data_IF_992674048703
#
_entry.id   IF_992674048703
#
_cell.length_a   1.000
_cell.length_b   1.000
_cell.length_c   1.000
_cell.angle_alpha   90.00
_cell.angle_beta   90.00
_cell.angle_gamma   90.00
#
_symmetry.space_group_name_H-M   'P 1'
#
loop_
_entity.id
_entity.type
_entity.pdbx_description
1 polymer ?
#
# COMPACT_ATOMS: atom_id res chain seq x y z
N UNK A 1 13.97 -7.54 -11.45
CA UNK A 1 14.66 -6.14 -11.96
C UNK A 1 14.25 -5.10 -11.43
N UNK A 2 15.41 -4.59 -11.08
CA UNK A 2 16.29 -3.50 -10.44
C UNK A 2 15.45 -2.22 -10.57
N UNK A 3 14.73 -1.52 -10.07
CA UNK A 3 13.84 -0.46 -10.45
C UNK A 3 15.09 1.11 -10.10
N UNK A 4 14.46 2.04 -10.88
CA UNK A 4 15.36 3.06 -10.82
C UNK A 4 14.67 4.39 -9.16
N UNK A 5 15.73 4.40 -8.33
CA UNK A 5 15.78 4.68 -7.15
C UNK A 5 15.08 5.73 -6.90
N UNK A 6 14.64 6.38 -7.76
CA UNK A 6 13.74 7.79 -8.57
C UNK A 6 12.18 7.78 -8.07
N UNK A 7 12.14 6.41 -8.49
CA UNK A 7 11.13 5.59 -8.58
C UNK A 7 10.29 4.85 -7.44
N UNK A 8 11.14 4.82 -6.38
CA UNK A 8 11.25 4.21 -5.07
C UNK A 8 9.67 4.16 -4.77
N UNK A 9 9.20 5.63 -4.48
CA UNK A 9 7.67 5.74 -3.80
C UNK A 9 6.42 5.36 -4.21
N UNK A 10 6.86 4.49 -5.17
CA UNK A 10 5.91 4.06 -6.47
C UNK A 10 6.54 2.46 -6.90
N UNK A 11 7.66 2.39 -6.86
CA UNK A 11 8.29 1.05 -7.29
C UNK A 11 6.52 -0.39 -6.88
N UNK A 12 5.55 -0.42 -6.50
CA UNK A 12 4.87 -1.37 -6.70
C UNK A 12 4.20 -1.46 -8.14
N UNK A 13 3.67 -0.24 -8.37
CA UNK A 13 3.05 0.33 -9.23
C UNK A 13 4.19 0.43 -10.50
N UNK A 14 5.35 1.20 -10.20
CA UNK A 14 6.32 1.13 -11.75
C UNK A 14 6.16 -0.53 -11.67
N UNK A 15 6.92 -1.34 -11.30
CA UNK A 15 7.56 -2.89 -11.24
C UNK A 15 6.31 -3.37 -12.23
N UNK A 16 4.21 -3.35 -11.63
CA UNK A 16 3.22 -3.95 -12.68
C UNK A 16 3.84 -3.21 -13.96
N UNK A 17 3.89 -2.28 -14.37
CA UNK A 17 4.29 -1.66 -16.10
C UNK A 17 5.20 -2.42 -16.39
N UNK A 18 6.32 -2.85 -15.99
CA UNK A 18 7.38 -3.14 -16.37
C UNK A 18 7.06 -4.74 -16.59
N UNK A 19 6.35 -5.46 -15.97
CA UNK A 19 5.73 -6.68 -15.98
C UNK A 19 4.99 -6.73 -17.19
N UNK A 20 4.44 -5.89 -17.17
CA UNK A 20 2.93 -5.87 -18.99
C UNK A 20 3.97 -5.75 -19.64
N UNK A 21 5.15 -4.66 -19.70
CA UNK A 21 6.14 -4.45 -20.86
C UNK A 21 6.64 -6.27 -21.14
N UNK A 22 6.78 -6.52 -19.92
CA UNK A 22 7.63 -8.39 -20.57
C UNK A 22 6.69 -8.93 -21.35
N UNK A 23 5.17 -8.65 -20.63
CA UNK A 23 4.51 -9.68 -21.55
C UNK A 23 4.09 -9.22 -22.65
N UNK A 24 4.26 -7.79 -23.12
CA UNK A 24 4.30 -7.50 -24.54
C UNK A 24 4.93 -7.98 -25.46
N UNK A 25 6.25 -7.85 -24.95
CA UNK A 25 7.43 -8.25 -25.46
C UNK A 25 7.53 -9.80 -25.97
N UNK A 26 6.80 -11.08 -25.12
CA UNK A 26 6.45 -12.07 -25.43
C UNK A 26 5.54 -12.25 -26.60
N UNK A 27 4.75 -11.49 -26.85
CA UNK A 27 3.79 -11.65 -27.64
C UNK A 27 4.02 -11.14 -29.24
N UNK A 28 5.58 -10.87 -29.22
CA UNK A 28 5.84 -10.48 -30.67
C UNK A 28 6.44 -12.16 -31.12
N UNK A 29 6.81 -12.46 -30.52
CA UNK A 29 7.51 -14.01 -30.95
C UNK A 29 6.27 -14.78 -31.49
N UNK A 30 4.28 -14.58 -30.24
CA UNK A 30 3.55 -15.43 -30.57
C UNK A 30 2.82 -14.80 -32.27
N UNK A 31 3.03 -13.49 -32.79
CA UNK A 31 2.36 -12.57 -33.55
C UNK A 31 3.22 -13.42 -35.15
N UNK A 32 4.63 -13.46 -34.97
CA UNK A 32 5.20 -13.84 -36.27
C UNK A 32 5.22 -15.32 -36.51
N UNK A 33 5.17 -16.44 -35.26
CA UNK A 33 4.46 -17.57 -35.51
C UNK A 33 3.26 -17.88 -36.43
N UNK A 34 2.50 -16.69 -35.61
CA UNK A 34 1.26 -17.50 -36.02
C UNK A 34 0.65 -16.78 -37.16
N UNK A 35 2.17 -15.46 -37.89
CA UNK A 35 2.02 -14.93 -39.26
C UNK A 35 2.32 -16.06 -40.23
N UNK A 36 3.48 -17.13 -39.63
CA UNK A 36 4.15 -17.30 -40.63
C UNK A 36 4.41 -18.78 -40.60
N UNK A 37 3.99 -20.08 -39.59
CA UNK A 37 4.06 -21.09 -39.33
C UNK A 37 2.97 -21.77 -39.32
N UNK A 38 1.91 -21.29 -39.54
CA UNK A 38 0.25 -21.81 -39.10
C UNK A 38 -0.44 -21.57 -40.66
N UNK A 39 -1.52 -22.05 -40.09
CA UNK A 39 -2.43 -21.61 -41.78
C UNK A 39 -3.05 -20.76 -41.84
N UNK A 40 -1.74 -19.17 -42.17
CA UNK A 40 -2.23 -17.97 -42.12
C UNK A 40 -1.90 -17.61 -44.05
N UNK A 41 -1.05 -18.59 -44.71
CA UNK A 41 -0.67 -18.51 -46.19
C UNK A 41 -2.05 -18.69 -46.80
N UNK A 42 -3.04 -19.48 -46.07
CA UNK A 42 -4.45 -19.66 -46.97
C UNK A 42 -5.23 -18.45 -46.95
N UNK A 43 -4.41 -16.93 -46.35
CA UNK A 43 -5.51 -16.04 -46.64
C UNK A 43 -5.58 -15.45 -47.98
N UNK A 44 -5.63 -15.63 -48.86
CA UNK A 44 -5.41 -15.61 -50.10
C UNK A 44 -7.01 -16.36 -50.52
N UNK A 45 -7.53 -16.81 -49.48
CA UNK A 45 -8.93 -17.37 -49.75
C UNK A 45 -10.08 -16.03 -49.61
N UNK A 46 -9.55 -15.27 -48.77
CA UNK A 46 -10.50 -14.05 -48.87
C UNK A 46 -10.29 -13.15 -50.03
N UNK A 47 -11.12 -12.74 -50.49
CA UNK A 47 -11.10 -11.53 -51.39
C UNK A 47 -10.25 -10.78 -51.27
N UNK A 48 -9.77 -10.50 -52.55
CA UNK A 48 -8.45 -9.45 -52.51
C UNK A 48 -9.11 -7.45 -51.56
N UNK A 49 -9.96 -7.48 -52.02
CA UNK A 49 -10.62 -6.05 -51.79
C UNK A 49 -11.05 -6.07 -50.21
N UNK A 50 -10.95 -7.04 -49.28
CA UNK A 50 -11.07 -7.39 -48.23
C UNK A 50 -10.06 -7.95 -47.38
N UNK A 51 -9.60 -8.73 -48.11
CA UNK A 51 -7.78 -9.36 -47.28
C UNK A 51 -7.51 -8.45 -46.60
N UNK A 52 -7.13 -7.10 -46.85
CA UNK A 52 -6.02 -6.51 -45.68
C UNK A 52 -6.80 -6.13 -43.93
N UNK A 53 -8.16 -6.34 -44.37
CA UNK A 53 -8.72 -5.70 -42.77
C UNK A 53 -8.50 -7.17 -41.82
N UNK A 54 -8.21 -8.45 -42.24
CA UNK A 54 -7.92 -9.37 -42.19
C UNK A 54 -6.45 -9.58 -41.23
N UNK A 55 -5.58 -8.95 -42.77
CA UNK A 55 -3.91 -8.58 -42.29
C UNK A 55 -3.96 -7.55 -41.18
N UNK A 56 -4.99 -6.56 -41.54
CA UNK A 56 -4.90 -5.76 -40.34
C UNK A 56 -4.59 -6.36 -38.59
N UNK A 57 -5.10 -7.04 -38.39
CA UNK A 57 -4.78 -7.73 -37.01
C UNK A 57 -3.57 -8.20 -36.98
N UNK A 58 -3.01 -8.84 -37.83
CA UNK A 58 -1.49 -9.10 -37.79
C UNK A 58 -0.99 -7.66 -37.53
N UNK A 59 -0.60 -6.74 -38.18
CA UNK A 59 0.35 -5.84 -38.62
C UNK A 59 -0.01 -5.02 -37.78
N UNK A 60 -1.34 -4.59 -36.79
CA UNK A 60 -1.55 -3.31 -35.70
C UNK A 60 -1.32 -4.01 -34.45
N UNK A 61 -1.82 -5.34 -34.51
CA UNK A 61 -1.33 -6.58 -32.86
C UNK A 61 0.19 -6.81 -32.55
N UNK A 62 1.00 -7.22 -33.94
CA UNK A 62 2.61 -7.00 -33.78
C UNK A 62 3.23 -5.43 -33.10
N UNK A 63 2.26 -4.72 -33.98
CA UNK A 63 3.15 -3.24 -33.94
C UNK A 63 2.67 -2.87 -32.67
N UNK A 64 1.51 -3.07 -31.68
CA UNK A 64 1.26 -2.35 -30.32
C UNK A 64 2.16 -3.97 -29.43
N UNK A 65 2.01 -5.12 -29.62
CA UNK A 65 3.28 -5.48 -28.88
C UNK A 65 4.43 -5.06 -29.10
N UNK A 66 4.77 -4.80 -30.25
CA UNK A 66 6.40 -4.48 -29.67
C UNK A 66 7.04 -3.19 -29.16
N UNK A 67 5.77 -2.20 -29.94
CA UNK A 67 5.82 -0.72 -29.32
C UNK A 67 5.94 -0.31 -28.04
N UNK A 68 4.64 -1.25 -27.10
CA UNK A 68 4.78 -1.54 -25.94
C UNK A 68 5.41 -2.02 -25.02
N UNK A 69 5.77 -2.82 -25.41
CA UNK A 69 6.95 -3.67 -25.00
C UNK A 69 7.89 -3.00 -24.68
N UNK A 70 8.89 -2.78 -25.88
CA UNK A 70 9.85 -1.27 -25.84
C UNK A 70 9.39 -0.06 -24.80
N UNK A 71 8.16 0.44 -25.19
CA UNK A 71 8.19 1.48 -24.59
C UNK A 71 7.99 1.61 -22.82
N UNK A 72 7.47 0.39 -22.44
CA UNK A 72 7.25 0.44 -21.19
C UNK A 72 8.34 -0.26 -20.51
N UNK A 73 9.42 -1.07 -21.25
CA UNK A 73 10.67 -1.60 -20.44
C UNK A 73 11.82 -0.48 -20.26
N UNK A 74 11.66 0.34 -21.45
CA UNK A 74 12.81 1.38 -21.37
C UNK A 74 12.45 2.69 -20.57
N UNK A 75 11.34 2.74 -19.66
CA UNK A 75 11.03 3.56 -18.69
C UNK A 75 11.42 3.78 -17.25
N UNK A 76 12.44 2.74 -17.13
CA UNK A 76 13.28 2.31 -16.31
C UNK A 76 14.72 2.62 -16.64
N UNK A 77 14.96 2.34 -18.16
CA UNK A 77 16.78 2.77 -18.19
C UNK A 77 16.52 3.92 -19.04
N UNK A 78 15.86 4.15 -19.94
CA UNK A 78 15.99 5.33 -20.58
C UNK A 78 15.95 6.90 -20.04
N UNK A 79 16.58 7.45 -19.21
CA UNK A 79 16.81 8.19 -18.66
C UNK A 79 16.17 9.69 -19.50
N UNK A 80 16.92 9.40 -20.94
CA UNK A 80 16.34 10.82 -22.10
C UNK A 80 15.13 11.16 -22.32
N UNK A 81 14.58 9.98 -22.27
CA UNK A 81 13.27 9.93 -22.68
C UNK A 81 12.10 10.01 -22.06
N UNK A 82 12.45 9.53 -20.50
CA UNK A 82 11.97 8.94 -19.38
C UNK A 82 12.02 9.69 -18.12
N UNK A 83 12.86 11.17 -18.34
CA UNK A 83 13.53 11.50 -16.99
C UNK A 83 12.79 11.79 -15.50
N UNK A 84 11.49 11.84 -15.59
CA UNK A 84 10.32 11.72 -14.48
C UNK A 84 9.09 11.06 -14.76
N UNK A 85 9.09 10.66 -13.61
CA UNK A 85 7.08 9.63 -13.32
C UNK A 85 6.30 10.80 -14.45
N UNK A 86 5.97 12.39 -14.76
CA UNK A 86 5.58 13.22 -15.51
C UNK A 86 5.87 12.59 -16.48
N UNK A 87 7.33 12.55 -16.57
CA UNK A 87 7.20 12.61 -18.70
C UNK A 87 6.80 10.96 -18.94
N UNK A 88 6.82 10.09 -18.08
CA UNK A 88 6.63 8.97 -18.34
C UNK A 88 4.94 8.73 -18.55
N UNK A 89 4.51 9.45 -17.79
CA UNK A 89 2.83 9.26 -18.11
C UNK A 89 2.43 10.08 -18.98
N UNK A 90 2.90 11.15 -19.41
CA UNK A 90 3.15 12.33 -20.41
C UNK A 90 2.98 11.37 -22.35
N UNK A 91 3.89 10.94 -22.14
CA UNK A 91 4.55 10.11 -23.23
C UNK A 91 3.11 9.19 -23.62
N UNK A 92 2.55 8.37 -22.57
CA UNK A 92 1.52 7.30 -23.01
C UNK A 92 0.37 7.85 -23.29
N UNK A 93 -0.06 9.01 -22.83
CA UNK A 93 -1.49 9.74 -23.00
C UNK A 93 -1.61 9.44 -24.99
N UNK A 94 -0.31 9.39 -25.55
CA UNK A 94 -0.41 9.31 -27.04
C UNK A 94 0.01 8.31 -28.14
N UNK A 95 -0.33 7.23 -26.92
CA UNK A 95 -0.21 6.15 -27.74
C UNK A 95 -1.74 5.01 -27.77
N UNK A 96 -1.36 3.85 -27.93
CA UNK A 96 -2.57 3.12 -27.99
C UNK A 96 -3.03 2.50 -26.76
N UNK A 97 -2.45 2.98 -25.28
CA UNK A 97 -2.82 2.83 -24.08
C UNK A 97 -4.20 3.59 -23.69
N UNK A 98 -4.41 4.57 -24.86
CA UNK A 98 -5.54 5.61 -24.65
C UNK A 98 -6.45 5.67 -26.46
N UNK A 99 -6.77 4.52 -26.75
CA UNK A 99 -7.33 4.11 -27.87
C UNK A 99 -6.76 4.88 -29.26
N UNK A 100 -5.58 5.08 -29.43
CA UNK A 100 -5.49 5.59 -30.75
C UNK A 100 -4.93 4.84 -31.99
N UNK A 101 -6.14 3.92 -31.63
CA UNK A 101 -5.99 3.04 -33.14
C UNK A 101 -7.21 2.77 -33.76
N UNK A 102 -7.53 2.76 -35.29
CA UNK A 102 -8.63 2.43 -35.84
C UNK A 102 -9.79 1.20 -34.93
N UNK A 103 -10.67 1.66 -34.44
CA UNK A 103 -11.84 0.90 -33.92
C UNK A 103 -12.84 0.56 -35.16
N UNK A 104 -13.06 -0.76 -35.14
CA UNK A 104 -12.77 -2.01 -34.60
C UNK A 104 -12.53 -3.29 -35.27
N UNK A 105 -10.92 -3.00 -35.40
CA UNK A 105 -10.12 -4.26 -35.97
C UNK A 105 -9.94 -5.69 -36.12
N UNK A 106 -10.15 -6.04 -34.60
CA UNK A 106 -10.77 -7.60 -34.24
C UNK A 106 -11.96 -8.02 -35.13
N UNK A 107 -12.82 -6.99 -34.74
CA UNK A 107 -14.58 -7.43 -35.42
C UNK A 107 -14.53 -7.02 -36.61
N UNK A 108 -13.86 -6.36 -37.38
CA UNK A 108 -14.10 -6.36 -38.76
C UNK A 108 -13.52 -7.56 -39.63
N UNK A 109 -12.54 -8.36 -38.80
CA UNK A 109 -11.87 -8.88 -38.90
C UNK A 109 -12.73 -10.23 -39.47
N UNK A 110 -13.03 -10.69 -38.32
CA UNK A 110 -14.22 -12.22 -37.80
C UNK A 110 -15.65 -11.80 -38.86
N UNK A 111 -15.71 -10.62 -38.93
CA UNK A 111 -16.67 -10.17 -40.23
C UNK A 111 -16.71 -10.90 -41.59
N UNK A 112 -15.43 -10.19 -41.90
CA UNK A 112 -14.60 -10.67 -42.84
C UNK A 112 -14.44 -11.98 -43.52
N UNK A 113 -13.83 -12.68 -42.55
CA UNK A 113 -14.09 -13.99 -42.45
C UNK A 113 -15.61 -14.86 -42.14
N UNK A 114 -15.94 -14.67 -41.81
CA UNK A 114 -17.36 -15.07 -41.49
C UNK A 114 -18.35 -15.19 -42.87
N UNK A 115 -17.87 -13.72 -43.27
CA UNK A 115 -19.05 -13.74 -44.75
C UNK A 115 -18.39 -14.06 -46.11
N UNK A 116 -17.39 -14.73 -45.73
CA UNK A 116 -16.49 -15.62 -47.12
C UNK A 116 -16.09 -17.14 -46.53
N UNK A 117 -16.93 -17.24 -45.08
CA UNK A 117 -16.64 -18.79 -45.17
C UNK A 117 -15.15 -19.31 -44.45
N UNK A 118 -14.27 -18.12 -44.58
CA UNK A 118 -13.00 -17.94 -43.96
C UNK A 118 -12.88 -18.36 -42.52
N UNK A 119 -12.24 -19.60 -42.53
CA UNK A 119 -11.79 -20.45 -40.72
C UNK A 119 -10.25 -20.69 -41.66
N UNK A 120 -9.88 -19.80 -40.49
CA UNK A 120 -8.20 -20.00 -40.39
C UNK A 120 -7.75 -19.99 -38.84
N UNK A 121 -7.05 -20.75 -38.24
CA UNK A 121 -6.43 -21.17 -36.90
C UNK A 121 -6.04 -20.21 -36.65
N UNK A 122 -4.71 -19.76 -37.59
CA UNK A 122 -3.86 -18.52 -36.88
C UNK A 122 -4.36 -17.14 -36.66
N UNK A 123 -5.75 -16.86 -37.54
CA UNK A 123 -6.67 -15.58 -37.61
C UNK A 123 -7.26 -15.84 -36.24
N UNK A 124 -8.06 -17.33 -36.06
CA UNK A 124 -8.48 -17.11 -34.52
C UNK A 124 -8.17 -16.98 -33.20
N UNK A 125 -6.39 -17.34 -33.58
CA UNK A 125 -5.42 -17.39 -32.33
C UNK A 125 -5.49 -16.01 -32.23
N UNK A 126 -4.77 -15.30 -33.44
CA UNK A 126 -4.51 -13.81 -33.70
C UNK A 126 -5.57 -12.72 -32.76
N UNK A 127 -7.16 -12.81 -33.48
CA UNK A 127 -7.69 -12.17 -32.87
C UNK A 127 -8.19 -12.50 -31.24
N UNK A 128 -8.05 -13.36 -30.52
CA UNK A 128 -7.62 -14.08 -29.40
C UNK A 128 -6.58 -13.28 -28.57
N UNK A 129 -5.54 -13.35 -29.35
CA UNK A 129 -4.44 -12.50 -28.53
C UNK A 129 -4.21 -10.85 -28.60
N UNK A 130 -4.99 -10.96 -29.70
CA UNK A 130 -5.42 -9.17 -30.02
C UNK A 130 -5.88 -8.69 -28.91
N UNK A 131 -6.92 -9.17 -28.90
CA UNK A 131 -7.84 -9.11 -27.25
C UNK A 131 -7.56 -9.04 -26.02
N UNK A 132 -6.12 -10.00 -25.83
CA UNK A 132 -5.35 -9.95 -24.58
C UNK A 132 -4.43 -9.52 -24.27
N UNK A 133 -4.11 -8.48 -25.67
CA UNK A 133 -3.55 -7.17 -25.64
C UNK A 133 -3.99 -5.98 -25.40
N UNK A 134 -5.67 -5.73 -25.78
CA UNK A 134 -6.26 -4.95 -25.27
C UNK A 134 -6.75 -5.00 -23.70
N UNK A 135 -6.68 -5.31 -23.33
CA UNK A 135 -6.87 -5.92 -21.94
C UNK A 135 -5.51 -5.82 -21.03
N UNK A 136 -4.24 -5.81 -21.48
CA UNK A 136 -2.96 -6.12 -21.09
C UNK A 136 -2.73 -3.93 -21.20
N UNK A 137 -3.28 -3.42 -22.40
CA UNK A 137 -3.52 -1.87 -22.58
C UNK A 137 -4.53 -1.11 -21.35
N UNK A 138 -5.34 -1.68 -21.02
CA UNK A 138 -6.40 -1.36 -19.67
C UNK A 138 -5.92 -1.54 -18.75
N UNK A 139 -4.74 -2.92 -18.44
CA UNK A 139 -4.17 -2.73 -17.16
C UNK A 139 -2.65 -1.52 -17.23
N UNK A 140 -2.01 -1.26 -18.37
CA UNK A 140 -1.21 0.04 -18.70
C UNK A 140 -1.98 1.17 -18.10
N UNK A 141 -3.14 1.56 -18.56
CA UNK A 141 -3.85 2.82 -18.30
C UNK A 141 -4.21 3.24 -17.27
N UNK A 142 -4.64 2.07 -16.24
CA UNK A 142 -5.03 1.45 -14.88
C UNK A 142 -3.50 1.92 -14.03
N UNK A 143 -2.84 1.43 -14.29
CA UNK A 143 -1.28 1.97 -13.93
C UNK A 143 -0.97 2.70 -13.68
N UNK A 144 -0.82 3.21 -14.46
CA UNK A 144 -0.50 5.16 -15.01
C UNK A 144 -1.60 5.93 -13.93
N UNK A 145 -2.59 5.61 -14.42
CA UNK A 145 -3.88 6.49 -13.55
C UNK A 145 -3.63 6.76 -12.15
N UNK A 146 -3.00 5.63 -11.50
CA UNK A 146 -3.07 5.03 -10.01
C UNK A 146 -1.52 6.17 -9.88
N UNK A 147 -0.52 6.09 -10.47
CA UNK A 147 0.87 6.65 -10.60
C UNK A 147 0.86 8.26 -11.02
N UNK A 148 -0.85 8.74 -11.46
CA UNK A 148 -0.87 9.93 -11.73
C UNK A 148 -1.27 10.80 -10.32
N UNK A 149 -2.12 9.94 -9.35
CA UNK A 149 -2.46 10.03 -7.93
C UNK A 149 -1.61 10.09 -6.88
N UNK A 150 0.15 9.68 -7.07
CA UNK A 150 0.77 9.33 -6.46
C UNK A 150 1.30 11.03 -5.94
N UNK A 151 1.64 11.08 -4.47
CA UNK A 151 2.77 11.95 -4.25
C UNK A 151 3.91 11.98 -5.12
N UNK A 152 4.55 11.11 -5.74
CA UNK A 152 5.61 11.95 -6.51
C UNK A 152 5.22 12.74 -7.44
N UNK A 153 4.19 12.22 -8.64
CA UNK A 153 3.91 12.91 -9.66
C UNK A 153 3.20 13.88 -9.24
N UNK A 154 2.68 14.56 -7.87
CA UNK A 154 2.14 15.60 -7.26
C UNK A 154 3.45 16.78 -7.43
N UNK A 155 4.19 15.96 -6.39
CA UNK A 155 5.31 16.94 -6.20
C UNK A 155 6.35 17.58 -7.37
N UNK A 156 6.55 16.28 -8.45
CA UNK A 156 7.24 16.70 -9.64
C UNK A 156 6.29 17.95 -10.41
N UNK A 157 4.87 17.80 -10.24
CA UNK A 157 4.38 19.17 -10.69
C UNK A 157 3.91 20.23 -9.84
N UNK A 158 4.70 20.11 -8.71
CA UNK A 158 4.48 21.72 -7.79
C UNK A 158 2.99 21.47 -7.22
N UNK A 159 2.30 20.63 -7.12
CA UNK A 159 0.68 20.08 -6.27
C UNK A 159 1.09 20.29 -4.65
N UNK A 160 0.34 20.82 -4.32
CA UNK A 160 0.04 20.80 -2.78
C UNK A 160 -0.17 19.36 -2.19
N UNK A 161 1.13 18.53 -1.15
CA UNK A 161 0.77 17.20 -0.59
C UNK A 161 0.05 17.30 0.77
N UNK A 162 -0.87 17.47 0.98
CA UNK A 162 -0.91 17.04 2.43
C UNK A 162 -1.40 15.85 2.85
N UNK A 163 -0.19 15.53 3.14
CA UNK A 163 0.48 14.29 3.93
C UNK A 163 -0.28 14.26 5.68
N UNK A 164 -1.48 13.22 5.13
CA UNK A 164 -1.84 13.20 6.54
C UNK A 164 -1.03 13.23 7.69
N UNK A 165 -1.15 13.83 9.00
CA UNK A 165 -0.25 13.91 10.07
C UNK A 165 -0.07 12.68 10.56
N UNK A 166 0.96 12.24 10.33
CA UNK A 166 0.99 10.65 11.01
C UNK A 166 1.18 10.98 12.45
N UNK A 167 0.21 11.17 13.53
CA UNK A 167 0.51 11.23 14.68
C UNK A 167 0.92 9.74 15.26
N UNK A 168 2.27 9.29 16.09
CA UNK A 168 2.87 8.58 17.10
C UNK A 168 1.62 8.42 18.30
N UNK A 169 0.62 7.81 18.00
CA UNK A 169 0.47 8.10 20.11
C UNK A 169 1.14 6.68 20.89
N UNK A 170 1.84 7.10 21.65
CA UNK A 170 2.60 6.14 22.24
C UNK A 170 1.76 5.99 23.49
N UNK A 171 1.08 5.18 24.25
CA UNK A 171 0.93 4.95 25.69
C UNK A 171 1.56 3.92 26.76
N UNK A 172 1.99 3.94 28.01
CA UNK A 172 2.28 3.20 28.70
C UNK A 172 3.54 3.14 28.98
N UNK A 173 4.99 4.38 28.94
CA UNK A 173 6.16 4.39 28.91
C UNK A 173 6.07 4.91 30.45
N UNK A 174 7.18 4.21 31.19
CA UNK A 174 7.39 4.46 32.43
C UNK A 174 8.73 4.42 32.12
N UNK A 175 9.74 5.97 32.32
CA UNK A 175 11.12 5.67 32.70
C UNK A 175 12.40 5.77 31.36
N UNK A 176 11.88 5.21 30.30
CA UNK A 176 12.43 5.72 28.56
C UNK A 176 12.38 6.85 28.59
N UNK A 177 13.72 7.05 28.13
CA UNK A 177 13.29 8.70 26.94
C UNK A 177 13.26 8.23 25.82
N UNK A 178 12.59 9.00 25.04
CA UNK A 178 12.20 8.39 23.79
C UNK A 178 12.79 9.35 22.78
N UNK A 179 13.65 8.91 22.04
CA UNK A 179 13.93 9.73 20.88
C UNK A 179 13.13 9.40 19.93
N UNK A 180 12.58 10.78 19.68
CA UNK A 180 11.44 10.74 18.01
C UNK A 180 12.19 11.28 17.28
N UNK A 181 12.86 11.01 16.59
CA UNK A 181 13.48 11.73 15.37
C UNK A 181 13.10 11.35 13.91
N UNK A 182 11.83 12.52 13.90
CA UNK A 182 10.94 12.37 12.60
C UNK A 182 11.25 13.61 11.62
N UNK A 183 12.08 13.81 10.24
CA UNK A 183 11.83 14.89 9.85
C UNK A 183 10.47 15.34 9.18
N UNK A 184 9.90 16.33 9.77
CA UNK A 184 8.38 17.32 9.58
C UNK A 184 7.34 16.45 10.91
N UNK A 185 7.60 15.09 11.33
CA UNK A 185 6.49 15.44 12.75
C UNK A 185 6.68 15.91 13.78
N UNK A 186 5.50 16.54 13.84
CA UNK A 186 5.33 17.05 15.40
C UNK A 186 4.70 16.45 16.37
N UNK A 187 5.58 15.93 17.55
CA UNK A 187 4.93 15.37 18.68
C UNK A 187 4.56 15.78 19.62
N UNK A 188 3.16 15.56 20.37
CA UNK A 188 2.91 15.86 21.16
C UNK A 188 2.72 14.98 22.10
N UNK A 189 3.76 14.46 23.23
CA UNK A 189 3.59 14.20 24.31
C UNK A 189 2.26 14.52 25.04
N UNK A 190 0.60 13.66 25.44
CA UNK A 190 -0.13 14.12 26.56
C UNK A 190 -0.29 12.92 27.41
N UNK A 191 0.49 13.23 28.13
CA UNK A 191 0.50 12.10 29.40
C UNK A 191 -0.71 12.47 30.58
N UNK A 192 -1.70 11.90 29.98
CA UNK A 192 -2.79 12.21 31.05
C UNK A 192 -2.79 11.04 32.23
N UNK A 193 -2.45 11.28 33.55
CA UNK A 193 -2.38 10.04 34.52
C UNK A 193 -4.07 9.84 34.71
N UNK A 194 -3.62 8.39 34.62
CA UNK A 194 -4.97 7.41 35.17
C UNK A 194 -4.82 6.82 36.06
N UNK A 195 -5.46 7.13 37.26
CA UNK A 195 -5.13 6.88 38.34
C UNK A 195 -5.53 4.78 38.33
N UNK A 196 -4.58 4.07 39.01
CA UNK A 196 -5.21 2.86 39.40
C UNK A 196 -6.25 2.43 40.02
N UNK A 197 -7.64 1.83 39.89
CA UNK A 197 -8.64 1.91 40.68
C UNK A 197 -8.35 0.87 41.96
N UNK A 198 -7.12 0.23 42.18
CA UNK A 198 -6.54 -0.73 43.14
C UNK A 198 -6.20 0.50 44.23
N UNK A 199 -5.99 1.73 44.24
CA UNK A 199 -6.09 2.86 45.34
C UNK A 199 -7.34 2.92 45.69
N UNK A 200 -8.60 2.85 44.89
CA UNK A 200 -9.61 3.58 45.50
C UNK A 200 -10.15 2.50 46.30
N UNK A 201 -10.18 1.06 45.59
CA UNK A 201 -10.04 -0.40 46.35
C UNK A 201 -9.34 0.13 47.57
N UNK A 202 -8.28 -0.10 47.28
CA UNK A 202 -7.52 0.24 48.91
C UNK A 202 -8.38 1.44 50.04
N UNK A 203 -8.65 2.81 49.98
CA UNK A 203 -9.27 3.45 50.41
C UNK A 203 -10.68 3.22 50.91
N UNK A 204 -11.10 2.65 49.88
CA UNK A 204 -12.61 1.88 50.40
C UNK A 204 -12.69 0.40 51.92
N UNK A 205 -11.40 -0.07 51.31
CA UNK A 205 -11.13 -1.22 52.43
C UNK A 205 -10.53 -0.74 54.18
N UNK A 206 -9.79 0.65 53.99
CA UNK A 206 -9.26 1.40 55.05
C UNK A 206 -10.54 2.32 56.04
N UNK A 207 -11.66 2.17 55.07
CA UNK A 207 -12.82 3.04 55.43
C UNK A 207 -13.38 2.00 56.29
N UNK A 208 -14.32 1.04 55.47
CA UNK A 208 -14.96 -0.07 56.45
C UNK A 208 -14.15 -1.07 57.14
N UNK A 209 -13.13 -1.63 57.29
CA UNK A 209 -12.62 -2.40 57.78
C UNK A 209 -11.54 -1.51 59.51
N UNK A 210 -11.22 -0.51 59.30
CA UNK A 210 -10.45 0.16 60.01
C UNK A 210 -10.95 0.10 61.78
N UNK A 211 -10.31 -0.01 62.65
CA UNK A 211 -10.93 -0.34 64.01
C UNK A 211 -11.21 0.85 64.64
N UNK A 212 -10.65 1.76 64.94
CA UNK A 212 -10.95 3.26 64.83
C UNK A 212 -10.65 4.42 64.31
N UNK A 213 -11.50 5.77 64.05
CA UNK A 213 -11.06 6.77 63.57
C UNK A 213 -9.63 7.06 63.64
N UNK A 214 -9.21 7.01 64.53
CA UNK A 214 -7.62 7.81 64.74
C UNK A 214 -6.62 6.54 63.62
N UNK A 215 -6.71 5.52 63.58
CA UNK A 215 -6.40 4.42 62.58
C UNK A 215 -6.42 4.67 61.43
N UNK A 216 -8.07 4.46 61.30
CA UNK A 216 -8.17 4.66 59.88
C UNK A 216 -7.67 6.50 58.59
N UNK A 217 -7.40 7.39 59.18
CA UNK A 217 -7.32 8.74 59.02
C UNK A 217 -5.90 8.48 58.79
N UNK A 218 -4.58 7.74 59.90
CA UNK A 218 -3.77 7.42 59.63
C UNK A 218 -3.53 6.16 57.99
N UNK A 219 -3.89 5.44 58.04
CA UNK A 219 -4.26 4.69 56.82
C UNK A 219 -4.15 5.28 55.63
N UNK A 220 -5.53 5.62 55.18
CA UNK A 220 -6.15 6.96 54.23
C UNK A 220 -4.80 7.20 53.38
N UNK A 221 -3.92 8.41 54.23
CA UNK A 221 -2.48 9.43 54.35
C UNK A 221 -1.88 8.03 53.97
N UNK A 222 -1.61 7.30 54.07
CA UNK A 222 -0.54 6.22 54.19
C UNK A 222 -0.98 5.55 52.30
N UNK A 223 -2.35 5.89 52.36
CA UNK A 223 -2.89 5.55 51.16
C UNK A 223 -2.58 6.24 49.72
N UNK A 224 -2.69 7.54 49.79
CA UNK A 224 -2.55 8.74 49.01
C UNK A 224 -1.30 8.68 49.03
N UNK A 225 -0.23 9.31 50.32
CA UNK A 225 1.34 8.83 49.91
C UNK A 225 1.57 7.62 48.62
N UNK A 226 0.48 6.62 49.07
CA UNK A 226 1.45 5.54 47.55
C UNK A 226 0.82 5.63 46.49
N UNK A 227 -0.82 6.54 46.23
CA UNK A 227 -1.00 7.36 45.01
C UNK A 227 -0.36 8.40 44.64
N UNK A 228 -0.08 9.26 45.01
CA UNK A 228 0.99 10.27 44.76
C UNK A 228 2.30 9.79 44.24
N UNK A 229 2.89 9.01 44.88
CA UNK A 229 4.09 8.18 44.62
C UNK A 229 4.07 7.06 43.19
N UNK A 230 3.33 6.75 42.85
CA UNK A 230 2.48 5.74 41.50
C UNK A 230 2.87 7.12 40.54
N UNK A 231 1.87 8.50 40.72
CA UNK A 231 2.50 9.39 39.81
C UNK A 231 3.08 10.14 39.91
N UNK A 232 3.91 10.13 41.10
CA UNK A 232 5.60 10.86 40.87
C UNK A 232 6.56 10.01 40.26
N UNK A 233 6.41 8.71 40.19
CA UNK A 233 7.44 8.19 39.37
C UNK A 233 8.39 7.07 40.29
N UNK A 234 7.72 7.42 42.06
CA UNK A 234 8.70 6.45 43.10
C UNK A 234 7.66 5.71 43.68
N UNK A 235 7.00 5.00 42.47
CA UNK A 235 6.48 3.97 43.18
C UNK A 235 7.10 2.67 44.30
N UNK A 236 8.04 2.48 43.87
CA UNK A 236 8.83 1.80 44.65
C UNK A 236 9.05 1.93 46.03
N UNK A 237 9.27 3.45 46.02
CA UNK A 237 10.09 3.56 47.57
C UNK A 237 8.79 3.88 48.23
N UNK A 238 7.57 4.40 47.88
CA UNK A 238 6.21 4.57 48.27
C UNK A 238 5.70 3.39 48.96
N UNK A 239 5.82 2.33 47.55
CA UNK A 239 5.27 0.84 48.27
C UNK A 239 6.21 0.12 49.55
N UNK A 240 7.19 0.50 49.54
CA UNK A 240 8.11 -0.02 50.44
C UNK A 240 7.76 1.02 52.07
N UNK A 241 7.77 2.33 51.75
CA UNK A 241 7.41 3.09 53.12
C UNK A 241 6.02 2.49 53.78
N UNK A 242 4.53 2.71 52.70
CA UNK A 242 3.45 2.10 52.65
C UNK A 242 3.63 0.85 53.63
N UNK A 243 4.40 -0.16 53.24
CA UNK A 243 4.60 -1.60 53.44
C UNK A 243 4.78 -1.58 55.28
N UNK A 244 5.58 -0.72 55.03
CA UNK A 244 6.51 -0.59 56.67
C UNK A 244 5.06 0.03 57.68
N UNK A 245 4.67 0.98 57.10
CA UNK A 245 3.85 1.89 57.99
C UNK A 245 2.22 1.09 58.01
N UNK A 246 1.96 -0.23 57.43
CA UNK A 246 0.72 -0.91 57.84
C UNK A 246 0.83 -2.24 58.11
N UNK A 247 2.27 -2.53 58.70
CA UNK A 247 2.94 -3.98 59.33
C UNK A 247 1.57 -4.30 60.12
N UNK A 248 0.82 -3.67 60.77
CA UNK A 248 0.38 -4.17 62.37
C UNK A 248 -1.28 -4.36 61.89
N UNK A 249 -1.04 -3.83 60.52
CA UNK A 249 -2.93 -3.65 60.18
C UNK A 249 -2.61 -4.45 58.54
N UNK A 250 -2.34 -5.26 58.46
CA UNK A 250 -1.60 -5.96 57.27
C UNK A 250 -3.50 -6.77 56.75
N UNK A 251 -3.95 -7.38 58.29
CA UNK A 251 -5.39 -7.63 57.38
C UNK A 251 -6.70 -7.12 56.82
N UNK A 252 -6.73 -6.18 57.24
CA UNK A 252 -7.12 -4.25 56.73
C UNK A 252 -6.85 -4.99 54.81
N UNK A 253 -5.52 -5.01 54.71
CA UNK A 253 -4.89 -4.05 53.31
C UNK A 253 -4.27 -5.58 52.52
N UNK A 254 -4.54 -7.03 53.10
CA UNK A 254 -4.51 -7.82 52.41
C UNK A 254 -4.89 -7.99 51.33
N UNK A 255 -5.99 -7.77 51.10
CA UNK A 255 -7.09 -8.55 49.61
C UNK A 255 -6.49 -7.42 48.36
N UNK A 256 -5.89 -6.47 48.65
CA UNK A 256 -5.39 -5.43 47.61
C UNK A 256 -3.85 -5.43 47.13
N UNK A 257 -3.05 -6.42 48.07
CA UNK A 257 -1.26 -6.00 48.02
C UNK A 257 -1.12 -6.73 47.09
N UNK A 258 -1.74 -8.02 46.47
CA UNK A 258 -1.60 -8.18 45.09
C UNK A 258 -1.39 -7.24 43.78
N UNK A 259 -2.77 -6.61 43.62
CA UNK A 259 -3.52 -5.54 42.45
C UNK A 259 -2.03 -4.25 43.25
N UNK A 260 -1.29 -3.98 44.19
CA UNK A 260 -0.54 -3.04 44.36
C UNK A 260 0.80 -3.10 44.18
N UNK A 261 1.28 -4.47 44.23
CA UNK A 261 2.72 -5.40 44.07
C UNK A 261 2.56 -5.34 42.41
N UNK A 262 1.77 -5.28 41.62
CA UNK A 262 1.65 -5.42 40.06
C UNK A 262 1.91 -4.07 39.21
N UNK A 263 1.99 -3.02 40.32
CA UNK A 263 2.30 -1.57 40.16
C UNK A 263 3.67 -1.17 40.23
N UNK A 264 4.87 -2.16 40.40
CA UNK A 264 5.94 -2.29 41.10
C UNK A 264 6.58 -2.78 39.18
#
# INVERSE_FOLDING_TARGET
MNIRLDMGPVAPYFSRLLAIGGEFHKNIDDWVHLKNEEDFENIYRVPHDQRYKVEEVYATGRDIANSMGYALLETNTNFSRYPTLTSIIEYFQDTWVYDDYPSPIPAEAERVCVQNGIDLWSVRHMLKLFRKQEELLGAVRNALEILKRSDLYKEENGEVILKPESSIIISGVNGSAININSDGATAHASTAYERPAVFDDLSRLIREHSPDTETQAKLLKNAEELAAGHKEGRFGQAYKDFMQNVANHVSVIAPVISGLSSLL
#
